data_IF_819629013655
#
_entry.id   IF_819629013655
#
_cell.length_a   1.000
_cell.length_b   1.000
_cell.length_c   1.000
_cell.angle_alpha   90.00
_cell.angle_beta   90.00
_cell.angle_gamma   90.00
#
_symmetry.space_group_name_H-M   'P 1'
#
loop_
_entity.id
_entity.type
_entity.pdbx_description
1 polymer ?
2 non-polymer ?
3 non-polymer ?
4 water ?
#
# COMPACT_ATOMS: atom_id res chain seq x y z
N UNK A 11 8.24 16.00 -11.73
CA UNK A 11 7.52 16.63 -10.61
C UNK A 11 8.40 16.79 -9.36
N UNK A 12 8.06 17.78 -8.53
CA UNK A 12 8.80 18.03 -7.29
C UNK A 12 8.81 16.77 -6.42
N UNK A 13 9.96 16.48 -5.82
CA UNK A 13 10.06 15.34 -4.93
C UNK A 13 10.22 15.84 -3.49
N UNK A 14 10.65 14.96 -2.60
CA UNK A 14 10.82 15.28 -1.20
C UNK A 14 12.25 14.98 -0.75
N UNK A 15 12.84 15.90 -0.01
CA UNK A 15 14.02 15.58 0.80
C UNK A 15 13.55 15.14 2.19
N UNK A 16 13.87 13.91 2.62
CA UNK A 16 13.39 13.44 3.94
C UNK A 16 13.75 14.34 5.13
N UNK A 17 14.92 15.00 5.12
CA UNK A 17 15.33 15.82 6.25
C UNK A 17 14.61 17.17 6.34
N UNK A 18 13.91 17.61 5.29
CA UNK A 18 13.18 18.87 5.30
C UNK A 18 11.68 18.67 5.51
N UNK A 19 11.27 17.52 6.00
CA UNK A 19 9.86 17.27 6.23
C UNK A 19 9.53 17.51 7.69
N UNK A 20 8.27 17.82 7.96
CA UNK A 20 7.75 17.75 9.31
C UNK A 20 7.40 16.30 9.65
N UNK A 21 7.90 15.81 10.79
CA UNK A 21 7.67 14.43 11.22
C UNK A 21 6.71 14.40 12.40
N UNK A 22 5.69 13.55 12.31
CA UNK A 22 4.70 13.41 13.37
C UNK A 22 4.64 11.98 13.87
N UNK A 23 4.29 11.83 15.17
CA UNK A 23 4.22 10.53 15.84
C UNK A 23 2.98 10.50 16.71
N UNK A 24 2.25 9.39 16.64
CA UNK A 24 1.04 9.18 17.40
C UNK A 24 1.11 7.78 18.03
N UNK A 25 0.90 7.71 19.34
CA UNK A 25 0.81 6.43 20.05
C UNK A 25 -0.63 5.96 19.96
N UNK A 26 -0.86 4.82 19.29
CA UNK A 26 -2.23 4.34 19.16
C UNK A 26 -2.53 3.16 20.09
N UNK A 27 -1.51 2.55 20.68
CA UNK A 27 -1.59 1.39 21.56
C UNK A 27 -0.35 1.39 22.42
N UNK A 28 -0.36 0.67 23.55
CA UNK A 28 0.75 0.81 24.51
C UNK A 28 2.15 0.79 23.91
N UNK A 29 2.46 -0.14 23.01
CA UNK A 29 3.79 -0.20 22.45
C UNK A 29 3.80 0.07 20.94
N UNK A 30 2.80 0.79 20.44
CA UNK A 30 2.63 1.02 19.01
C UNK A 30 2.49 2.52 18.76
N UNK A 31 3.51 3.11 18.17
CA UNK A 31 3.46 4.47 17.63
C UNK A 31 3.50 4.40 16.10
N UNK A 32 2.66 5.21 15.45
CA UNK A 32 2.73 5.42 14.01
C UNK A 32 3.42 6.74 13.71
N UNK A 33 4.34 6.70 12.76
CA UNK A 33 5.06 7.87 12.28
C UNK A 33 4.48 8.30 10.93
N UNK A 34 4.40 9.60 10.72
CA UNK A 34 3.96 10.11 9.43
C UNK A 34 4.71 11.38 9.11
N UNK A 35 4.65 11.77 7.86
CA UNK A 35 5.17 13.05 7.39
C UNK A 35 3.98 13.91 7.00
N UNK A 36 4.08 15.22 7.25
CA UNK A 36 2.93 16.11 7.07
C UNK A 36 3.29 17.34 6.25
N UNK A 37 2.42 17.71 5.30
CA UNK A 37 2.69 18.87 4.46
C UNK A 37 1.36 19.45 3.96
N UNK A 38 1.23 20.79 4.04
CA UNK A 38 0.10 21.52 3.47
C UNK A 38 -0.98 21.86 4.49
N UNK A 39 -1.98 22.59 4.02
CA UNK A 39 -3.18 22.92 4.78
C UNK A 39 -4.41 22.67 3.91
N UNK A 40 -5.57 22.49 4.56
CA UNK A 40 -6.79 22.15 3.85
C UNK A 40 -7.36 20.84 4.35
N UNK A 41 -8.28 20.24 3.59
CA UNK A 41 -8.82 18.95 4.02
C UNK A 41 -7.70 17.92 4.16
N UNK A 42 -7.83 17.06 5.16
CA UNK A 42 -6.79 16.09 5.49
C UNK A 42 -6.84 14.91 4.54
N UNK A 43 -5.70 14.59 3.94
CA UNK A 43 -5.57 13.45 3.03
C UNK A 43 -4.54 12.50 3.60
N UNK A 44 -4.92 11.26 3.85
CA UNK A 44 -4.03 10.26 4.41
C UNK A 44 -3.61 9.28 3.32
N UNK A 45 -2.30 9.08 3.14
CA UNK A 45 -1.71 8.25 2.09
C UNK A 45 -1.10 6.99 2.70
N UNK A 46 -1.51 5.81 2.22
CA UNK A 46 -1.09 4.52 2.83
C UNK A 46 -0.37 3.65 1.81
N UNK A 47 0.93 3.45 2.03
CA UNK A 47 1.78 2.79 1.06
C UNK A 47 1.56 1.28 1.11
N UNK A 48 2.27 0.57 0.22
CA UNK A 48 2.19 -0.86 0.10
C UNK A 48 3.48 -1.55 0.50
N UNK A 49 3.62 -2.84 0.06
CA UNK A 49 4.71 -3.75 0.36
C UNK A 49 5.69 -3.80 -0.79
N UNK A 50 7.01 -3.66 -0.55
CA UNK A 50 7.57 -3.26 0.74
C UNK A 50 8.06 -1.82 0.65
N UNK A 51 7.22 -0.85 1.00
CA UNK A 51 7.53 0.53 0.64
C UNK A 51 7.66 1.43 1.85
N UNK A 52 7.17 2.67 1.76
CA UNK A 52 7.54 3.70 2.72
C UNK A 52 6.67 4.92 2.48
N UNK A 53 6.57 5.79 3.49
CA UNK A 53 5.99 7.10 3.19
C UNK A 53 6.67 7.72 1.99
N UNK A 54 7.98 7.48 1.83
CA UNK A 54 8.75 8.07 0.75
C UNK A 54 8.23 7.65 -0.63
N UNK A 55 7.48 6.55 -0.71
CA UNK A 55 6.96 6.13 -2.00
C UNK A 55 6.00 7.15 -2.58
N UNK A 56 5.48 8.04 -1.74
CA UNK A 56 4.59 9.12 -2.15
C UNK A 56 5.33 10.43 -2.43
N UNK A 57 6.67 10.39 -2.50
CA UNK A 57 7.46 11.62 -2.61
C UNK A 57 7.01 12.55 -3.73
N UNK A 58 6.48 12.01 -4.83
CA UNK A 58 6.01 12.88 -5.91
C UNK A 58 4.58 13.38 -5.70
N UNK A 59 3.78 12.69 -4.90
CA UNK A 59 2.43 13.19 -4.68
C UNK A 59 2.36 14.21 -3.55
N UNK A 60 3.26 14.11 -2.57
CA UNK A 60 3.11 14.90 -1.34
C UNK A 60 3.18 16.41 -1.64
N UNK A 61 4.20 16.92 -2.34
CA UNK A 61 4.21 18.37 -2.61
C UNK A 61 3.14 18.78 -3.59
N UNK A 62 2.74 17.88 -4.49
CA UNK A 62 1.70 18.22 -5.46
C UNK A 62 0.33 18.35 -4.80
N UNK A 63 -0.06 17.39 -3.97
CA UNK A 63 -1.34 17.51 -3.28
C UNK A 63 -1.35 18.72 -2.34
N UNK A 64 -0.23 18.99 -1.66
CA UNK A 64 -0.21 20.15 -0.78
C UNK A 64 -0.33 21.44 -1.56
N UNK A 65 0.37 21.56 -2.70
CA UNK A 65 0.23 22.77 -3.52
C UNK A 65 -1.20 22.90 -4.08
N UNK A 66 -1.92 21.80 -4.22
CA UNK A 66 -3.32 21.90 -4.66
C UNK A 66 -4.27 22.21 -3.53
N UNK A 67 -3.78 22.42 -2.30
CA UNK A 67 -4.66 22.84 -1.23
C UNK A 67 -5.18 21.73 -0.33
N UNK A 68 -4.34 20.75 -0.05
CA UNK A 68 -4.71 19.67 0.86
C UNK A 68 -3.65 19.57 1.93
N UNK A 69 -4.07 19.07 3.10
CA UNK A 69 -3.16 18.73 4.18
C UNK A 69 -2.80 17.25 4.04
N UNK A 70 -1.57 16.97 3.62
CA UNK A 70 -1.14 15.60 3.32
C UNK A 70 -0.48 14.96 4.55
N UNK A 71 -0.88 13.74 4.85
CA UNK A 71 -0.26 12.93 5.91
C UNK A 71 0.14 11.63 5.27
N UNK A 72 1.45 11.41 5.13
CA UNK A 72 1.98 10.22 4.49
C UNK A 72 2.47 9.29 5.59
N UNK A 73 1.76 8.18 5.78
CA UNK A 73 2.10 7.25 6.85
C UNK A 73 3.36 6.44 6.53
N UNK A 74 4.09 6.10 7.60
CA UNK A 74 4.86 4.86 7.65
C UNK A 74 3.88 3.85 8.23
N UNK A 75 3.47 2.85 7.44
CA UNK A 75 2.49 1.91 7.98
C UNK A 75 3.15 1.04 9.05
N UNK A 76 2.32 0.42 9.88
CA UNK A 76 2.84 -0.42 10.96
C UNK A 76 3.75 -1.52 10.42
N UNK A 77 4.89 -1.70 11.07
CA UNK A 77 5.93 -2.60 10.62
C UNK A 77 7.05 -1.92 9.85
N UNK A 78 6.85 -0.69 9.42
CA UNK A 78 7.73 -0.08 8.43
C UNK A 78 8.45 1.13 9.01
N UNK A 79 9.68 1.37 8.53
CA UNK A 79 10.33 2.65 8.75
C UNK A 79 10.40 3.05 10.20
N UNK A 80 9.90 4.24 10.53
CA UNK A 80 9.90 4.74 11.89
C UNK A 80 8.64 4.39 12.66
N UNK A 81 7.67 3.75 12.04
CA UNK A 81 6.57 3.27 12.85
C UNK A 81 6.98 2.02 13.60
N UNK A 82 6.30 1.77 14.72
CA UNK A 82 6.57 0.58 15.52
C UNK A 82 6.33 -0.69 14.70
N UNK A 83 7.11 -1.73 15.00
CA UNK A 83 6.93 -3.07 14.45
C UNK A 83 6.77 -4.07 15.59
N UNK A 84 5.56 -4.23 16.13
CA UNK A 84 5.35 -5.26 17.15
C UNK A 84 5.70 -6.63 16.63
N UNK A 85 6.10 -7.54 17.51
CA UNK A 85 6.60 -8.85 17.05
C UNK A 85 5.51 -9.85 16.70
N UNK A 86 4.32 -9.70 17.28
CA UNK A 86 3.24 -10.66 17.10
C UNK A 86 2.64 -10.60 15.69
N UNK A 87 2.42 -11.78 15.10
CA UNK A 87 1.94 -11.84 13.73
C UNK A 87 0.51 -11.32 13.60
N UNK A 88 -0.34 -11.60 14.58
CA UNK A 88 -1.71 -11.15 14.49
C UNK A 88 -1.88 -9.68 14.81
N UNK A 89 -0.80 -8.97 15.16
CA UNK A 89 -0.93 -7.53 15.22
C UNK A 89 -1.11 -6.89 13.85
N UNK A 90 -0.97 -7.66 12.77
CA UNK A 90 -0.96 -7.15 11.42
C UNK A 90 -2.16 -7.64 10.60
N UNK A 91 -3.21 -8.08 11.27
CA UNK A 91 -4.44 -8.39 10.56
C UNK A 91 -5.19 -7.11 10.27
N UNK A 92 -5.97 -7.14 9.19
CA UNK A 92 -6.64 -5.92 8.75
C UNK A 92 -7.52 -5.34 9.86
N UNK A 93 -8.10 -6.19 10.71
CA UNK A 93 -8.98 -5.68 11.76
C UNK A 93 -8.25 -4.76 12.71
N UNK A 94 -7.08 -5.19 13.17
CA UNK A 94 -6.27 -4.36 14.05
C UNK A 94 -5.73 -3.14 13.29
N UNK A 95 -5.26 -3.33 12.06
CA UNK A 95 -4.65 -2.21 11.34
C UNK A 95 -5.66 -1.10 11.13
N UNK A 96 -6.90 -1.45 10.79
CA UNK A 96 -7.92 -0.43 10.57
C UNK A 96 -8.33 0.26 11.86
N UNK A 97 -8.43 -0.49 12.94
CA UNK A 97 -8.85 0.10 14.19
C UNK A 97 -7.77 1.04 14.73
N UNK A 98 -6.50 0.76 14.41
CA UNK A 98 -5.41 1.68 14.75
C UNK A 98 -5.46 2.96 13.94
N UNK A 99 -5.80 2.87 12.65
CA UNK A 99 -5.96 4.08 11.84
C UNK A 99 -7.08 4.95 12.39
N UNK A 100 -8.17 4.34 12.87
CA UNK A 100 -9.23 5.13 13.49
C UNK A 100 -8.71 5.83 14.74
N UNK A 101 -7.96 5.11 15.57
CA UNK A 101 -7.38 5.73 16.75
C UNK A 101 -6.44 6.86 16.33
N UNK A 102 -5.75 6.67 15.21
CA UNK A 102 -4.86 7.70 14.68
C UNK A 102 -5.62 8.99 14.40
N UNK A 103 -6.74 8.88 13.68
CA UNK A 103 -7.58 10.05 13.45
C UNK A 103 -8.07 10.66 14.76
N UNK A 104 -8.41 9.81 15.74
CA UNK A 104 -8.91 10.30 17.01
C UNK A 104 -7.87 11.14 17.71
N UNK A 105 -6.66 10.59 17.85
CA UNK A 105 -5.60 11.32 18.54
C UNK A 105 -5.19 12.59 17.80
N UNK A 106 -5.42 12.66 16.49
CA UNK A 106 -5.16 13.88 15.74
C UNK A 106 -6.35 14.83 15.76
N UNK A 107 -7.46 14.46 16.40
CA UNK A 107 -8.61 15.34 16.40
C UNK A 107 -9.21 15.57 15.02
N UNK A 108 -9.18 14.55 14.16
CA UNK A 108 -9.77 14.62 12.81
C UNK A 108 -11.06 13.82 12.79
N UNK A 109 -12.17 14.47 12.43
CA UNK A 109 -13.44 13.74 12.34
C UNK A 109 -13.42 12.78 11.15
N UNK A 110 -12.81 13.21 10.04
CA UNK A 110 -12.74 12.39 8.85
C UNK A 110 -11.44 12.71 8.13
N UNK A 111 -11.15 11.91 7.11
CA UNK A 111 -10.01 12.18 6.24
C UNK A 111 -10.25 11.46 4.92
N UNK A 112 -9.60 11.97 3.87
CA UNK A 112 -9.51 11.22 2.62
C UNK A 112 -8.41 10.18 2.77
N UNK A 113 -8.72 8.93 2.40
CA UNK A 113 -7.75 7.86 2.43
C UNK A 113 -7.39 7.47 1.00
N UNK A 114 -6.09 7.44 0.71
CA UNK A 114 -5.57 7.02 -0.59
C UNK A 114 -4.50 5.97 -0.32
N UNK A 115 -4.71 4.76 -0.82
CA UNK A 115 -3.75 3.69 -0.63
C UNK A 115 -3.31 3.04 -1.93
N UNK A 116 -2.20 2.33 -1.83
CA UNK A 116 -1.66 1.59 -2.94
C UNK A 116 -1.30 0.20 -2.44
N UNK A 117 -1.64 -0.83 -3.22
CA UNK A 117 -1.18 -2.19 -2.93
C UNK A 117 -1.83 -2.58 -1.59
N UNK A 118 -1.07 -3.10 -0.60
CA UNK A 118 -1.67 -3.44 0.69
C UNK A 118 -2.37 -2.23 1.33
N UNK A 119 -1.78 -1.04 1.20
CA UNK A 119 -2.44 0.17 1.63
C UNK A 119 -3.76 0.42 0.95
N UNK A 120 -3.89 0.04 -0.32
CA UNK A 120 -5.18 0.13 -0.98
C UNK A 120 -6.17 -0.85 -0.41
N UNK A 121 -5.71 -2.05 -0.09
CA UNK A 121 -6.54 -3.00 0.62
C UNK A 121 -7.03 -2.39 1.94
N UNK A 122 -6.11 -1.80 2.70
CA UNK A 122 -6.48 -1.19 3.98
C UNK A 122 -7.55 -0.12 3.81
N UNK A 123 -7.38 0.79 2.84
CA UNK A 123 -8.34 1.90 2.74
C UNK A 123 -9.71 1.42 2.25
N UNK A 124 -9.77 0.32 1.48
CA UNK A 124 -11.09 -0.19 1.12
C UNK A 124 -11.84 -0.63 2.38
N UNK A 125 -11.15 -1.34 3.27
CA UNK A 125 -11.79 -1.86 4.47
C UNK A 125 -12.09 -0.76 5.48
N UNK A 126 -11.28 0.31 5.53
CA UNK A 126 -11.65 1.52 6.25
C UNK A 126 -12.97 2.10 5.74
N UNK A 127 -13.09 2.23 4.42
CA UNK A 127 -14.32 2.76 3.83
C UNK A 127 -15.51 1.84 4.12
N UNK A 128 -15.26 0.54 4.16
CA UNK A 128 -16.34 -0.43 4.34
C UNK A 128 -16.83 -0.44 5.79
N UNK A 129 -15.90 -0.48 6.76
CA UNK A 129 -16.26 -0.63 8.16
C UNK A 129 -16.27 0.69 8.94
N UNK A 130 -15.65 1.74 8.43
CA UNK A 130 -15.66 3.04 9.09
C UNK A 130 -16.03 4.17 8.13
N UNK A 131 -17.09 4.01 7.33
CA UNK A 131 -17.46 5.09 6.41
C UNK A 131 -17.58 6.44 7.07
N UNK A 132 -18.05 6.50 8.32
CA UNK A 132 -18.28 7.76 9.00
C UNK A 132 -16.96 8.53 9.18
N UNK A 133 -15.84 7.82 9.27
CA UNK A 133 -14.54 8.46 9.41
C UNK A 133 -13.82 8.73 8.09
N UNK A 134 -14.41 8.35 6.94
CA UNK A 134 -13.74 8.43 5.64
C UNK A 134 -14.50 9.40 4.75
N UNK A 135 -13.91 10.56 4.45
CA UNK A 135 -14.57 11.51 3.57
C UNK A 135 -14.64 10.98 2.15
N UNK A 136 -13.57 10.32 1.69
CA UNK A 136 -13.53 9.73 0.36
C UNK A 136 -12.37 8.75 0.34
N UNK A 137 -12.42 7.81 -0.61
CA UNK A 137 -11.43 6.73 -0.67
C UNK A 137 -10.93 6.54 -2.11
N UNK A 138 -9.63 6.36 -2.26
CA UNK A 138 -9.01 6.06 -3.56
C UNK A 138 -8.01 4.94 -3.37
N UNK A 139 -7.96 4.04 -4.35
CA UNK A 139 -6.97 2.97 -4.38
C UNK A 139 -6.24 2.98 -5.73
N UNK A 140 -4.92 2.80 -5.68
CA UNK A 140 -4.10 2.54 -6.85
C UNK A 140 -3.84 1.04 -6.93
N UNK A 141 -4.25 0.43 -8.05
CA UNK A 141 -3.95 -0.97 -8.40
C UNK A 141 -4.82 -1.95 -7.63
N UNK A 142 -5.00 -1.75 -6.33
CA UNK A 142 -5.68 -2.77 -5.53
C UNK A 142 -7.18 -2.69 -5.72
N UNK A 143 -7.83 -3.72 -6.24
CA UNK A 143 -9.28 -3.69 -6.38
C UNK A 143 -9.93 -4.00 -5.04
N UNK A 144 -11.21 -3.74 -4.96
CA UNK A 144 -12.03 -4.19 -3.85
C UNK A 144 -12.83 -5.39 -4.31
N UNK A 145 -12.52 -6.56 -3.78
CA UNK A 145 -13.29 -7.77 -4.06
C UNK A 145 -13.96 -8.18 -2.74
N UNK A 146 -15.28 -8.31 -2.70
CA UNK A 146 -15.93 -8.72 -1.45
C UNK A 146 -15.52 -10.14 -1.10
N UNK A 147 -15.45 -10.41 0.20
CA UNK A 147 -15.10 -11.75 0.66
C UNK A 147 -16.09 -12.78 0.11
N UNK A 148 -15.55 -13.87 -0.42
CA UNK A 148 -16.36 -15.02 -0.81
C UNK A 148 -16.48 -15.94 0.40
N UNK A 149 -17.66 -16.06 1.02
CA UNK A 149 -17.75 -16.85 2.26
C UNK A 149 -17.62 -18.35 2.03
N UNK A 150 -17.77 -18.81 0.78
CA UNK A 150 -17.72 -20.22 0.44
C UNK A 150 -16.39 -20.64 -0.17
N UNK A 151 -15.37 -19.78 -0.12
CA UNK A 151 -14.05 -20.08 -0.67
C UNK A 151 -12.98 -19.56 0.28
N UNK A 152 -12.11 -20.46 0.76
CA UNK A 152 -11.07 -20.09 1.69
C UNK A 152 -9.99 -19.27 0.98
N UNK A 153 -9.16 -18.54 1.74
CA UNK A 153 -8.04 -17.83 1.11
C UNK A 153 -7.04 -18.75 0.44
N UNK A 154 -6.78 -19.92 1.00
CA UNK A 154 -5.82 -20.82 0.38
C UNK A 154 -6.35 -21.33 -0.97
N UNK A 155 -7.64 -21.67 -1.03
CA UNK A 155 -8.22 -22.06 -2.30
C UNK A 155 -8.18 -20.93 -3.31
N UNK A 156 -8.36 -19.68 -2.87
CA UNK A 156 -8.36 -18.55 -3.78
C UNK A 156 -6.96 -18.22 -4.28
N UNK A 157 -5.93 -18.76 -3.68
CA UNK A 157 -4.60 -18.44 -4.11
C UNK A 157 -4.17 -19.45 -5.14
N UNK A 158 -4.23 -20.70 -4.76
CA UNK A 158 -3.88 -21.76 -5.66
C UNK A 158 -4.60 -21.58 -6.98
N UNK A 159 -5.67 -20.79 -6.98
CA UNK A 159 -6.43 -20.59 -8.18
C UNK A 159 -5.94 -19.44 -8.97
N UNK A 160 -5.06 -18.62 -8.42
CA UNK A 160 -4.40 -17.64 -9.24
C UNK A 160 -2.98 -17.95 -9.23
N UNK A 161 -2.51 -18.55 -10.28
CA UNK A 161 -1.08 -18.91 -10.24
C UNK A 161 -0.15 -17.73 -9.99
N UNK A 162 -0.60 -16.48 -10.23
CA UNK A 162 0.28 -15.35 -9.99
C UNK A 162 0.41 -15.01 -8.51
N UNK A 163 -0.55 -15.40 -7.68
CA UNK A 163 -0.49 -15.21 -6.24
C UNK A 163 0.33 -16.28 -5.54
N UNK A 164 1.15 -17.02 -6.28
CA UNK A 164 1.90 -18.13 -5.72
C UNK A 164 2.95 -17.65 -4.71
N UNK A 165 3.57 -16.49 -4.96
CA UNK A 165 4.58 -15.96 -4.04
C UNK A 165 4.05 -15.77 -2.61
N UNK A 166 2.73 -15.63 -2.43
CA UNK A 166 2.20 -15.44 -1.09
C UNK A 166 2.29 -16.69 -0.23
N UNK A 167 2.49 -17.86 -0.84
CA UNK A 167 2.74 -19.08 -0.07
C UNK A 167 4.17 -19.09 0.45
N UNK A 168 5.11 -18.69 -0.39
CA UNK A 168 6.49 -18.56 0.04
C UNK A 168 6.62 -17.55 1.18
N UNK A 169 5.74 -16.56 1.26
CA UNK A 169 5.78 -15.53 2.30
C UNK A 169 5.20 -16.00 3.63
N UNK A 170 4.64 -17.21 3.70
CA UNK A 170 3.82 -17.59 4.86
C UNK A 170 4.66 -17.95 6.09
N UNK A 171 5.69 -18.76 5.92
CA UNK A 171 6.39 -19.30 7.09
C UNK A 171 7.35 -18.28 7.68
N UNK A 172 7.20 -17.90 8.96
CA UNK A 172 8.06 -16.86 9.54
C UNK A 172 9.53 -17.23 9.48
N UNK A 173 10.32 -16.30 8.95
CA UNK A 173 11.76 -16.46 8.86
C UNK A 173 12.26 -16.70 7.46
N UNK A 174 11.45 -17.29 6.58
CA UNK A 174 11.97 -17.81 5.33
C UNK A 174 12.21 -16.70 4.33
N UNK A 175 11.14 -15.99 3.95
CA UNK A 175 11.32 -14.87 3.03
C UNK A 175 12.12 -13.73 3.65
N UNK A 176 12.08 -13.58 5.00
CA UNK A 176 12.89 -12.55 5.65
C UNK A 176 14.35 -12.71 5.26
N UNK A 177 14.83 -13.96 5.25
CA UNK A 177 16.24 -14.22 5.02
C UNK A 177 16.65 -13.77 3.62
N UNK A 178 15.83 -14.07 2.62
CA UNK A 178 16.17 -13.67 1.26
C UNK A 178 16.03 -12.16 1.06
N UNK A 179 14.97 -11.57 1.59
CA UNK A 179 14.76 -10.14 1.41
C UNK A 179 15.83 -9.31 2.13
N UNK A 180 16.30 -9.78 3.29
CA UNK A 180 17.27 -9.04 4.11
C UNK A 180 18.74 -9.35 3.81
N UNK A 181 19.04 -10.30 2.92
CA UNK A 181 20.43 -10.68 2.76
C UNK A 181 21.25 -9.63 2.00
N UNK A 182 20.65 -8.91 1.06
CA UNK A 182 21.33 -7.82 0.37
C UNK A 182 20.25 -6.80 0.04
N UNK A 183 20.04 -5.85 0.96
CA UNK A 183 18.90 -4.95 0.85
C UNK A 183 18.96 -4.15 -0.45
N UNK A 184 20.14 -3.72 -0.87
CA UNK A 184 20.23 -2.97 -2.11
C UNK A 184 19.85 -3.82 -3.31
N UNK A 185 20.19 -5.12 -3.27
CA UNK A 185 19.76 -6.02 -4.33
C UNK A 185 18.25 -6.20 -4.29
N UNK A 186 17.68 -6.33 -3.09
CA UNK A 186 16.23 -6.47 -2.96
C UNK A 186 15.48 -5.33 -3.62
N UNK A 187 15.82 -4.09 -3.28
CA UNK A 187 15.05 -2.96 -3.78
C UNK A 187 15.37 -2.64 -5.23
N UNK A 188 16.63 -2.85 -5.65
CA UNK A 188 16.94 -2.68 -7.06
C UNK A 188 16.24 -3.73 -7.91
N UNK A 189 15.94 -4.90 -7.34
CA UNK A 189 15.27 -5.96 -8.08
C UNK A 189 13.76 -5.76 -8.13
N UNK A 190 13.18 -5.16 -7.09
CA UNK A 190 11.74 -4.98 -7.04
C UNK A 190 11.30 -3.72 -7.79
N UNK A 191 11.97 -2.60 -7.55
CA UNK A 191 11.49 -1.28 -7.99
C UNK A 191 11.91 -1.09 -9.45
N UNK A 192 11.16 -1.70 -10.37
CA UNK A 192 11.47 -1.61 -11.80
C UNK A 192 10.20 -1.41 -12.62
N UNK A 193 10.36 -0.75 -13.77
CA UNK A 193 9.27 -0.68 -14.74
C UNK A 193 8.95 -2.07 -15.26
N UNK A 194 7.75 -2.22 -15.82
CA UNK A 194 7.32 -3.55 -16.23
C UNK A 194 8.25 -4.15 -17.28
N UNK A 195 8.70 -3.33 -18.23
CA UNK A 195 9.57 -3.84 -19.27
C UNK A 195 10.97 -4.20 -18.75
N UNK A 196 11.36 -3.71 -17.57
CA UNK A 196 12.67 -4.04 -17.00
C UNK A 196 12.60 -5.14 -15.96
N UNK A 197 11.46 -5.80 -15.82
CA UNK A 197 11.23 -6.68 -14.68
C UNK A 197 12.06 -7.95 -14.81
N UNK A 198 12.67 -8.36 -13.69
CA UNK A 198 13.54 -9.52 -13.61
C UNK A 198 12.95 -10.66 -12.79
N UNK A 199 11.74 -10.50 -12.26
CA UNK A 199 11.12 -11.52 -11.40
C UNK A 199 9.89 -12.11 -12.04
N UNK A 200 9.66 -13.39 -11.76
CA UNK A 200 8.45 -14.08 -12.18
C UNK A 200 7.73 -14.49 -10.90
N UNK A 201 6.72 -13.70 -10.50
CA UNK A 201 5.98 -13.99 -9.29
C UNK A 201 5.19 -15.30 -9.39
N UNK A 202 4.96 -15.80 -10.60
CA UNK A 202 4.19 -17.03 -10.83
C UNK A 202 5.07 -18.28 -10.87
N UNK A 203 6.32 -18.19 -10.43
CA UNK A 203 7.21 -19.34 -10.37
C UNK A 203 7.96 -19.41 -9.05
N UNK A 204 7.56 -18.62 -8.05
CA UNK A 204 8.42 -18.34 -6.91
C UNK A 204 8.55 -19.57 -6.01
N UNK A 205 7.48 -20.25 -5.71
CA UNK A 205 7.59 -21.34 -4.75
C UNK A 205 8.35 -22.61 -5.14
N UNK A 206 8.47 -22.93 -6.41
CA UNK A 206 9.26 -24.08 -6.82
C UNK A 206 10.71 -23.76 -7.07
N UNK A 207 10.97 -22.58 -7.59
CA UNK A 207 12.33 -22.13 -7.75
C UNK A 207 12.89 -21.99 -6.38
N UNK A 208 12.03 -21.78 -5.40
CA UNK A 208 12.58 -21.67 -4.07
C UNK A 208 12.87 -20.28 -3.57
N UNK A 209 12.43 -19.24 -4.28
CA UNK A 209 12.67 -17.88 -3.84
C UNK A 209 12.37 -16.81 -4.87
N UNK A 210 12.24 -15.56 -4.40
CA UNK A 210 11.88 -14.45 -5.27
C UNK A 210 13.02 -14.12 -6.23
N UNK A 211 14.26 -14.25 -5.76
CA UNK A 211 15.40 -13.71 -6.47
C UNK A 211 16.34 -14.78 -6.98
N UNK A 212 16.01 -16.06 -6.79
CA UNK A 212 16.94 -17.12 -7.17
C UNK A 212 17.34 -17.03 -8.63
N UNK A 213 16.49 -16.45 -9.48
CA UNK A 213 16.79 -16.42 -10.91
C UNK A 213 16.82 -14.99 -11.45
N UNK A 214 17.54 -14.12 -10.76
CA UNK A 214 17.68 -12.74 -11.18
C UNK A 214 19.06 -12.25 -10.77
N UNK A 215 19.57 -11.17 -11.41
CA UNK A 215 21.00 -10.85 -11.30
C UNK A 215 21.52 -10.74 -9.87
N UNK A 216 22.82 -11.02 -9.73
CA UNK A 216 23.53 -10.75 -8.48
C UNK A 216 23.64 -9.26 -8.22
N UNK A 217 24.16 -8.51 -9.18
CA UNK A 217 24.24 -7.06 -9.14
C UNK A 217 23.28 -6.50 -10.20
N UNK A 218 22.00 -6.30 -9.87
CA UNK A 218 21.05 -5.82 -10.88
C UNK A 218 21.31 -4.37 -11.25
N UNK A 219 20.82 -4.00 -12.44
CA UNK A 219 20.97 -2.62 -12.87
C UNK A 219 19.96 -1.72 -12.17
N UNK A 220 20.21 -0.42 -12.27
CA UNK A 220 19.31 0.58 -11.69
C UNK A 220 18.18 0.88 -12.67
N UNK A 221 16.94 0.68 -12.23
CA UNK A 221 15.79 0.98 -13.07
C UNK A 221 15.75 2.47 -13.43
N UNK A 222 15.11 2.77 -14.57
CA UNK A 222 14.95 4.14 -14.99
C UNK A 222 14.05 4.93 -14.05
N UNK A 223 13.31 4.24 -13.18
CA UNK A 223 12.37 4.91 -12.28
C UNK A 223 13.05 5.56 -11.09
N UNK A 224 14.22 5.05 -10.67
CA UNK A 224 14.78 5.36 -9.37
C UNK A 224 16.23 5.79 -9.49
N UNK A 225 16.70 6.56 -8.50
CA UNK A 225 18.12 6.85 -8.39
C UNK A 225 18.77 5.91 -7.37
N UNK A 226 20.10 5.94 -7.36
CA UNK A 226 20.83 5.24 -6.33
C UNK A 226 20.54 5.81 -4.96
N UNK A 227 20.34 7.13 -4.89
CA UNK A 227 20.06 7.79 -3.61
C UNK A 227 18.73 7.34 -3.05
N UNK A 228 17.70 7.32 -3.90
CA UNK A 228 16.39 6.85 -3.47
C UNK A 228 16.44 5.40 -3.02
N UNK A 229 17.17 4.56 -3.76
CA UNK A 229 17.35 3.16 -3.34
C UNK A 229 17.94 3.12 -1.94
N UNK A 230 18.98 3.92 -1.68
CA UNK A 230 19.66 3.87 -0.39
C UNK A 230 18.78 4.36 0.74
N UNK A 231 17.80 5.23 0.46
CA UNK A 231 16.87 5.61 1.50
C UNK A 231 16.00 4.42 1.92
N UNK A 232 15.47 3.69 0.94
CA UNK A 232 14.73 2.48 1.30
C UNK A 232 15.63 1.50 2.07
N UNK A 233 16.89 1.37 1.64
CA UNK A 233 17.79 0.45 2.34
C UNK A 233 17.92 0.84 3.79
N UNK A 234 18.15 2.13 4.04
CA UNK A 234 18.38 2.54 5.42
C UNK A 234 17.11 2.39 6.25
N UNK A 235 15.94 2.60 5.64
CA UNK A 235 14.69 2.45 6.39
C UNK A 235 14.47 1.00 6.84
N UNK A 236 14.73 0.04 5.95
CA UNK A 236 14.44 -1.35 6.29
C UNK A 236 15.51 -1.98 7.16
N UNK A 237 16.66 -1.32 7.30
CA UNK A 237 17.64 -1.76 8.28
C UNK A 237 17.12 -1.60 9.70
N UNK A 238 16.10 -0.78 9.91
CA UNK A 238 15.65 -0.52 11.27
C UNK A 238 14.93 -1.73 11.85
N UNK A 239 13.91 -2.26 11.16
CA UNK A 239 13.13 -3.38 11.67
C UNK A 239 13.11 -4.59 10.75
N UNK A 240 13.71 -4.51 9.57
CA UNK A 240 13.69 -5.68 8.72
C UNK A 240 12.35 -5.95 8.04
N UNK A 241 12.22 -7.16 7.51
CA UNK A 241 11.09 -7.51 6.66
C UNK A 241 10.01 -8.33 7.38
N UNK A 242 10.21 -8.66 8.66
CA UNK A 242 9.21 -9.48 9.34
C UNK A 242 7.87 -8.76 9.45
N UNK A 243 7.88 -7.54 9.98
CA UNK A 243 6.68 -6.74 10.12
C UNK A 243 5.91 -6.57 8.82
N UNK A 244 6.56 -6.06 7.77
CA UNK A 244 5.92 -6.06 6.43
C UNK A 244 5.39 -7.41 5.98
N UNK A 245 6.18 -8.49 6.09
CA UNK A 245 5.70 -9.81 5.66
C UNK A 245 4.51 -10.26 6.48
N UNK A 246 4.37 -9.79 7.73
CA UNK A 246 3.24 -10.25 8.51
C UNK A 246 1.90 -9.77 7.97
N UNK A 247 1.90 -8.82 7.03
CA UNK A 247 0.63 -8.39 6.43
C UNK A 247 0.00 -9.50 5.61
N UNK A 248 0.80 -10.43 5.07
CA UNK A 248 0.33 -11.60 4.33
C UNK A 248 -0.01 -12.79 5.21
N UNK A 249 0.32 -12.76 6.50
CA UNK A 249 0.23 -13.94 7.34
C UNK A 249 -1.03 -13.97 8.17
N UNK A 250 -2.07 -13.26 7.73
CA UNK A 250 -3.34 -13.19 8.46
C UNK A 250 -4.53 -13.45 7.53
N UNK A 251 -4.34 -14.26 6.48
CA UNK A 251 -5.36 -14.44 5.45
C UNK A 251 -6.67 -14.96 6.05
N UNK A 252 -6.59 -15.95 6.93
CA UNK A 252 -7.81 -16.52 7.49
C UNK A 252 -8.53 -15.50 8.38
N UNK A 253 -7.80 -14.82 9.25
CA UNK A 253 -8.41 -13.77 10.06
C UNK A 253 -9.08 -12.71 9.18
N UNK A 254 -8.36 -12.22 8.17
CA UNK A 254 -8.91 -11.16 7.32
C UNK A 254 -10.16 -11.63 6.58
N UNK A 255 -10.12 -12.87 6.09
CA UNK A 255 -11.28 -13.45 5.42
C UNK A 255 -12.49 -13.52 6.36
N UNK A 256 -12.30 -14.07 7.57
CA UNK A 256 -13.40 -14.13 8.54
C UNK A 256 -13.96 -12.75 8.85
N UNK A 257 -13.07 -11.77 9.10
CA UNK A 257 -13.53 -10.41 9.41
C UNK A 257 -14.26 -9.82 8.21
N UNK A 258 -13.70 -9.99 7.00
CA UNK A 258 -14.33 -9.43 5.82
C UNK A 258 -15.70 -10.03 5.61
N UNK A 259 -15.87 -11.30 5.98
CA UNK A 259 -17.17 -11.95 5.82
C UNK A 259 -18.24 -11.31 6.69
N UNK A 260 -17.85 -10.79 7.86
CA UNK A 260 -18.82 -10.18 8.77
C UNK A 260 -19.51 -8.96 8.16
N UNK A 261 -19.10 -8.54 6.97
CA UNK A 261 -19.62 -7.33 6.38
C UNK A 261 -20.56 -7.60 5.22
N UNK A 262 -20.82 -8.86 4.92
CA UNK A 262 -21.32 -9.23 3.60
C UNK A 262 -22.64 -8.55 3.29
N UNK A 263 -22.78 -8.13 2.03
CA UNK A 263 -23.99 -7.48 1.60
C UNK A 263 -23.83 -6.00 1.43
N UNK A 264 -23.20 -5.35 2.41
CA UNK A 264 -23.25 -3.90 2.46
C UNK A 264 -22.35 -3.27 1.40
N UNK A 265 -22.80 -2.14 0.89
CA UNK A 265 -22.10 -1.43 -0.15
C UNK A 265 -21.29 -0.30 0.45
N UNK A 266 -20.36 0.23 -0.33
CA UNK A 266 -19.60 1.41 0.04
C UNK A 266 -20.27 2.60 -0.62
N UNK A 267 -20.77 3.52 0.19
CA UNK A 267 -21.64 4.58 -0.27
C UNK A 267 -20.94 5.92 -0.39
N UNK A 268 -19.68 6.00 0.01
CA UNK A 268 -18.92 7.25 0.02
C UNK A 268 -18.29 7.46 -1.37
N UNK A 269 -17.82 8.68 -1.68
CA UNK A 269 -17.11 8.90 -2.96
C UNK A 269 -15.84 8.07 -3.07
N UNK A 270 -15.63 7.49 -4.25
CA UNK A 270 -14.59 6.48 -4.40
C UNK A 270 -13.94 6.56 -5.78
N UNK A 271 -12.65 6.22 -5.82
CA UNK A 271 -11.85 6.23 -7.05
C UNK A 271 -11.01 4.97 -7.10
N UNK A 272 -11.13 4.21 -8.20
CA UNK A 272 -10.27 3.07 -8.47
C UNK A 272 -9.36 3.41 -9.66
N UNK A 273 -8.04 3.39 -9.44
CA UNK A 273 -7.05 3.67 -10.48
C UNK A 273 -6.35 2.38 -10.86
N UNK A 274 -6.48 1.95 -12.11
CA UNK A 274 -5.85 0.73 -12.56
C UNK A 274 -4.60 1.03 -13.40
N UNK A 275 -3.65 0.10 -13.38
CA UNK A 275 -2.38 0.24 -14.07
C UNK A 275 -2.25 -0.84 -15.14
N UNK A 276 -2.07 -0.42 -16.40
CA UNK A 276 -2.15 -1.34 -17.54
C UNK A 276 -1.16 -2.49 -17.42
N UNK A 277 0.04 -2.24 -16.91
CA UNK A 277 1.10 -3.25 -16.92
C UNK A 277 1.37 -3.88 -15.57
N UNK A 278 0.51 -3.66 -14.58
CA UNK A 278 0.62 -4.40 -13.32
C UNK A 278 0.15 -5.83 -13.58
N UNK A 279 1.10 -6.77 -13.64
CA UNK A 279 0.77 -8.15 -13.96
C UNK A 279 0.40 -8.99 -12.75
N UNK A 280 0.41 -8.42 -11.56
CA UNK A 280 -0.14 -9.09 -10.38
C UNK A 280 -1.54 -8.58 -10.07
N UNK A 281 -1.68 -7.27 -9.93
CA UNK A 281 -2.97 -6.64 -9.67
C UNK A 281 -3.47 -6.10 -11.00
N UNK A 282 -3.96 -7.02 -11.84
CA UNK A 282 -4.30 -6.69 -13.23
C UNK A 282 -5.58 -5.86 -13.23
N UNK A 283 -5.79 -5.00 -14.23
CA UNK A 283 -6.99 -4.15 -14.25
C UNK A 283 -8.31 -4.90 -14.23
N UNK A 284 -8.34 -6.09 -14.81
CA UNK A 284 -9.57 -6.87 -14.91
C UNK A 284 -10.06 -7.36 -13.55
N UNK A 285 -9.18 -7.46 -12.57
CA UNK A 285 -9.62 -7.82 -11.23
C UNK A 285 -10.58 -6.80 -10.61
N UNK A 286 -10.74 -5.63 -11.23
CA UNK A 286 -11.58 -4.58 -10.70
C UNK A 286 -12.93 -4.50 -11.42
N UNK A 287 -13.24 -5.46 -12.29
CA UNK A 287 -14.24 -5.20 -13.32
C UNK A 287 -15.65 -4.99 -12.79
N UNK A 288 -16.03 -5.60 -11.66
CA UNK A 288 -17.39 -5.41 -11.17
C UNK A 288 -17.45 -4.65 -9.84
N UNK A 289 -16.51 -3.74 -9.61
CA UNK A 289 -16.55 -3.01 -8.35
C UNK A 289 -17.76 -2.09 -8.29
N UNK A 290 -18.25 -1.66 -9.45
CA UNK A 290 -19.45 -0.81 -9.51
C UNK A 290 -20.63 -1.44 -8.78
N UNK A 291 -20.76 -2.77 -8.81
CA UNK A 291 -21.92 -3.40 -8.21
C UNK A 291 -21.95 -3.21 -6.71
N UNK A 292 -20.77 -3.02 -6.10
CA UNK A 292 -20.65 -2.80 -4.67
C UNK A 292 -20.39 -1.35 -4.30
N UNK A 293 -19.93 -0.55 -5.25
CA UNK A 293 -19.53 0.83 -4.98
C UNK A 293 -20.20 1.74 -6.00
N UNK A 294 -21.39 2.24 -5.71
CA UNK A 294 -22.23 2.85 -6.74
C UNK A 294 -21.78 4.22 -7.23
N UNK A 295 -21.11 4.99 -6.36
CA UNK A 295 -20.55 6.29 -6.75
C UNK A 295 -19.07 6.19 -7.17
N UNK A 296 -18.65 5.05 -7.72
CA UNK A 296 -17.25 4.80 -8.02
C UNK A 296 -16.87 5.50 -9.32
N UNK A 297 -15.79 6.28 -9.28
CA UNK A 297 -15.20 6.78 -10.50
C UNK A 297 -13.89 6.05 -10.77
N UNK A 298 -13.37 6.19 -11.99
CA UNK A 298 -12.23 5.41 -12.43
C UNK A 298 -11.13 6.26 -13.03
N UNK A 299 -9.91 5.80 -12.84
CA UNK A 299 -8.78 6.27 -13.61
C UNK A 299 -8.03 5.05 -14.07
N UNK A 300 -7.34 5.20 -15.19
CA UNK A 300 -6.54 4.13 -15.77
C UNK A 300 -5.31 4.77 -16.38
N UNK A 301 -4.16 4.16 -16.13
CA UNK A 301 -2.87 4.71 -16.56
C UNK A 301 -2.21 3.68 -17.46
N UNK A 302 -1.98 4.05 -18.71
CA UNK A 302 -1.30 3.13 -19.63
C UNK A 302 0.19 3.15 -19.37
N UNK A 303 0.86 2.08 -19.78
CA UNK A 303 2.32 1.95 -19.68
C UNK A 303 2.80 2.02 -18.23
N UNK A 304 1.96 1.65 -17.26
CA UNK A 304 2.27 1.81 -15.84
C UNK A 304 2.29 0.43 -15.20
N UNK A 305 3.40 0.08 -14.56
CA UNK A 305 3.51 -1.16 -13.83
C UNK A 305 2.96 -1.07 -12.41
N UNK A 306 3.45 -1.97 -11.56
CA UNK A 306 2.99 -2.07 -10.19
C UNK A 306 3.36 -0.84 -9.35
N UNK A 307 4.52 -0.23 -9.59
CA UNK A 307 5.03 0.85 -8.73
C UNK A 307 4.52 2.20 -9.25
N UNK A 308 3.21 2.36 -9.14
CA UNK A 308 2.50 3.40 -9.87
C UNK A 308 2.96 4.80 -9.54
N UNK A 309 3.15 5.11 -8.24
CA UNK A 309 3.48 6.48 -7.84
C UNK A 309 4.80 6.93 -8.43
N UNK A 310 5.80 6.04 -8.48
CA UNK A 310 7.08 6.45 -9.07
C UNK A 310 7.19 6.14 -10.56
N UNK A 311 6.38 5.20 -11.07
CA UNK A 311 6.37 4.92 -12.51
C UNK A 311 5.80 6.09 -13.28
N UNK A 312 4.59 6.52 -12.92
CA UNK A 312 3.84 7.53 -13.65
C UNK A 312 3.37 8.65 -12.70
N UNK A 313 4.29 9.34 -12.03
CA UNK A 313 3.85 10.29 -10.99
C UNK A 313 3.00 11.44 -11.53
N UNK A 314 3.29 11.93 -12.75
CA UNK A 314 2.53 13.07 -13.26
C UNK A 314 1.06 12.72 -13.55
N UNK A 315 0.82 11.56 -14.15
CA UNK A 315 -0.56 11.11 -14.39
C UNK A 315 -1.27 10.79 -13.07
N UNK A 316 -0.60 10.14 -12.13
CA UNK A 316 -1.19 9.91 -10.81
C UNK A 316 -1.60 11.25 -10.18
N UNK A 317 -0.71 12.24 -10.19
CA UNK A 317 -1.03 13.54 -9.59
C UNK A 317 -2.24 14.18 -10.25
N UNK A 318 -2.32 14.11 -11.59
CA UNK A 318 -3.46 14.68 -12.31
C UNK A 318 -4.76 13.96 -11.96
N UNK A 319 -4.73 12.63 -11.96
CA UNK A 319 -5.96 11.90 -11.64
C UNK A 319 -6.40 12.23 -10.22
N UNK A 320 -5.46 12.26 -9.27
CA UNK A 320 -5.83 12.45 -7.88
C UNK A 320 -6.32 13.86 -7.62
N UNK A 321 -5.63 14.86 -8.16
CA UNK A 321 -6.07 16.24 -7.92
C UNK A 321 -7.42 16.49 -8.59
N UNK A 322 -7.62 15.97 -9.80
CA UNK A 322 -8.91 16.18 -10.45
C UNK A 322 -10.05 15.58 -9.64
N UNK A 323 -9.83 14.38 -9.08
CA UNK A 323 -10.88 13.69 -8.34
C UNK A 323 -11.10 14.29 -6.95
N UNK A 324 -10.02 14.73 -6.28
CA UNK A 324 -10.19 15.39 -4.99
C UNK A 324 -10.99 16.67 -5.12
N UNK A 325 -10.75 17.44 -6.19
CA UNK A 325 -11.41 18.73 -6.35
C UNK A 325 -12.89 18.58 -6.65
N UNK A 326 -13.28 17.51 -7.33
CA UNK A 326 -14.68 17.37 -7.70
C UNK A 326 -15.50 16.51 -6.73
N UNK A 327 -14.89 15.57 -6.01
CA UNK A 327 -15.64 14.61 -5.21
C UNK A 327 -15.30 14.60 -3.72
N UNK A 328 -14.11 15.03 -3.34
CA UNK A 328 -13.74 14.99 -1.93
C UNK A 328 -13.98 16.31 -1.22
N UNK A 329 -13.85 17.42 -1.94
CA UNK A 329 -14.04 18.74 -1.36
C UNK A 329 -15.52 19.10 -1.31
X LIG B 1 -5.22 -10.09 -2.91
X LIG B 1 -5.77 -13.38 -2.10
X LIG B 1 -5.55 -13.00 -3.56
X LIG B 1 -1.69 -8.35 -3.29
X LIG B 1 3.87 -7.37 -4.00
X LIG B 1 3.73 -7.08 -6.50
X LIG B 1 5.65 -6.88 -7.91
X LIG B 1 5.73 -7.18 -10.30
X LIG B 1 1.48 -7.39 -3.21
X LIG B 1 -0.95 -7.35 -2.43
X LIG B 1 -1.97 -6.25 -2.11
X LIG B 1 -3.15 -6.82 -1.38
X LIG B 1 -2.99 -8.85 -2.72
X LIG B 1 -3.89 -9.68 -3.57
X LIG B 1 -4.59 -14.25 -1.72
X LIG B 1 -4.01 -10.22 -0.77
X LIG B 1 -2.80 -9.67 -1.47
X LIG B 1 4.47 -7.20 -5.35
X LIG B 1 4.28 -6.92 -7.77
X LIG B 1 6.42 -6.99 -6.79
X LIG B 1 5.83 -7.14 -5.56
X LIG B 1 5.51 -8.47 -10.26
X LIG B 1 6.57 -6.91 -11.28
X LIG B 1 4.59 -6.64 -10.70
X LIG B 1 0.24 -6.80 -3.04
X LIG B 1 -5.12 -10.79 -1.60
X LIG B 1 2.58 -6.78 -3.79
X LIG B 1 1.59 -8.53 -2.81
X LIG B 1 -3.71 -7.86 -2.07
X LIG B 1 -5.54 -12.43 0.15
X LIG B 1 -7.37 -11.68 -1.13
X LIG B 1 6.26 -6.70 -9.13
X LIG B 1 -6.02 -12.07 -1.11
X LIG C 1 -21.47 -5.48 -12.60
#
# INVERSE_FOLDING_TARGET
>A
MASLNTPAPLPTSCNPSDMSHGYVTVKPRVRLHFVELGSGPAVCLCHGFPESWYSWRYQIPALAQAGYRVLAMDMKGYGESSAPPEIEEYCMEVLCKEMVTFLDKLGLSQAVFIGHDWGGMLVWYMALFYPERVRAVASLNTPFIPANPNMSPLESIKANPVFDYQLYFQEPGVAEAELEQNLSRTFKSLFRASDESVLSMHKVCEAGGLFVNSPEEPSLSRMVTEEEIQFYVQQFKKSGFRGPLNWYRNMERNWKWACKSLGRKILIPALMVTAEKDFVLVPQMSQHMEDWIPHLKRGHIEDCGHWTQMDKPTEVNQILIKWLDSDARNPPVVSKMLLEHHHHHH
>B hetero
1 E3N C10 C13 C15 C20 C22 C24 C26 C28 C02 C04 C05 C06 C08 C09 C14 C18 C19 C23 C25 C32 C33 F29 F30 F31 N03 N11 N21 O01 O07 O16 O17 O27 S12
>C hetero
1 MG MG
#
